data_IF_490110575745
#
_entry.id   IF_490110575745
#
_cell.length_a   1.000
_cell.length_b   1.000
_cell.length_c   1.000
_cell.angle_alpha   90.00
_cell.angle_beta   90.00
_cell.angle_gamma   90.00
#
_symmetry.space_group_name_H-M   'P 1'
#
loop_
_entity.id
_entity.type
_entity.pdbx_description
1 polymer ?
#
# COMPACT_ATOMS: atom_id res chain seq x y z
N UNK A 1 -21.87 -1.53 -16.76
CA UNK A 1 -23.02 -1.58 -17.49
C UNK A 1 -22.27 -0.47 -18.16
N UNK A 2 -22.30 0.60 -17.81
CA UNK A 2 -21.57 1.40 -18.30
C UNK A 2 -20.03 1.31 -19.28
N UNK A 3 -19.64 0.49 -18.78
CA UNK A 3 -17.79 0.06 -19.66
C UNK A 3 -18.46 -0.35 -20.47
N UNK A 4 -19.14 -1.71 -20.71
CA UNK A 4 -19.54 -1.98 -21.62
C UNK A 4 -19.98 -1.52 -22.58
N UNK A 5 -20.77 -0.67 -22.62
CA UNK A 5 -21.19 0.57 -23.47
C UNK A 5 -20.19 1.10 -24.31
N UNK A 6 -19.37 1.62 -23.75
CA UNK A 6 -17.98 2.56 -23.59
C UNK A 6 -17.41 1.76 -24.83
N UNK A 7 -17.21 0.54 -24.21
CA UNK A 7 -15.76 -0.52 -25.04
C UNK A 7 -16.72 -1.02 -26.34
N UNK A 8 -18.42 -1.15 -26.48
CA UNK A 8 -18.54 -1.89 -27.25
C UNK A 8 -18.65 -3.20 -27.07
N UNK A 9 -18.36 -4.14 -26.00
CA UNK A 9 -18.12 -5.02 -25.23
C UNK A 9 -19.11 -5.56 -24.45
N UNK A 10 -19.51 -6.59 -24.89
CA UNK A 10 -21.06 -7.43 -24.30
C UNK A 10 -20.66 -7.72 -23.08
N UNK A 11 -21.56 -7.76 -21.80
CA UNK A 11 -21.58 -8.26 -20.68
C UNK A 11 -22.12 -10.17 -20.89
N UNK A 12 -21.69 -10.58 -19.88
CA UNK A 12 -21.36 -12.71 -20.18
C UNK A 12 -21.51 -12.59 -19.12
N UNK A 13 -22.36 -14.11 -18.64
CA UNK A 13 -22.12 -14.36 -17.07
C UNK A 13 -21.07 -15.55 -17.17
N UNK A 14 -20.49 -15.10 -16.33
CA UNK A 14 -18.87 -16.29 -16.11
C UNK A 14 -19.23 -17.74 -15.04
N UNK A 15 -19.56 -18.61 -15.21
CA UNK A 15 -19.66 -19.71 -14.69
C UNK A 15 -19.10 -19.88 -13.17
N UNK A 16 -17.88 -19.86 -13.20
CA UNK A 16 -16.83 -19.83 -12.08
C UNK A 16 -17.22 -18.50 -11.19
N UNK A 17 -17.31 -17.35 -12.04
CA UNK A 17 -17.55 -16.23 -10.50
C UNK A 17 -18.60 -16.94 -10.16
N UNK A 18 -19.86 -17.15 -10.82
CA UNK A 18 -21.43 -17.53 -10.50
C UNK A 18 -20.97 -18.71 -9.29
N UNK A 19 -20.47 -19.17 -9.53
CA UNK A 19 -20.23 -20.87 -8.45
C UNK A 19 -19.79 -20.11 -7.65
N UNK A 20 -18.51 -19.33 -7.40
CA UNK A 20 -17.79 -18.73 -6.14
C UNK A 20 -18.49 -18.04 -5.42
N UNK A 21 -19.44 -16.85 -5.91
CA UNK A 21 -20.18 -15.99 -4.97
C UNK A 21 -21.58 -17.06 -4.35
N UNK A 22 -21.94 -17.97 -4.71
CA UNK A 22 -22.88 -18.90 -4.43
C UNK A 22 -22.36 -19.56 -3.07
N UNK A 23 -20.95 -20.16 -3.30
CA UNK A 23 -20.39 -21.04 -2.44
C UNK A 23 -19.87 -19.76 -1.37
N UNK A 24 -19.44 -18.66 -1.56
CA UNK A 24 -19.13 -17.52 -0.31
C UNK A 24 -20.59 -17.36 0.63
N UNK A 25 -21.40 -17.45 0.28
CA UNK A 25 -22.57 -17.04 0.60
C UNK A 25 -23.38 -18.28 1.35
N UNK A 26 -23.11 -19.65 0.99
CA UNK A 26 -22.90 -20.66 2.08
C UNK A 26 -21.94 -21.08 2.71
N UNK A 27 -20.63 -20.60 2.65
CA UNK A 27 -20.23 -20.31 3.92
C UNK A 27 -20.43 -19.94 5.05
N UNK A 28 -20.51 -18.29 4.94
CA UNK A 28 -21.35 -17.65 5.85
C UNK A 28 -22.47 -18.32 6.43
N UNK A 29 -23.59 -19.29 6.04
CA UNK A 29 -24.96 -19.33 6.18
C UNK A 29 -25.63 -18.02 5.99
N UNK A 30 -25.49 -16.83 4.55
CA UNK A 30 -26.26 -15.96 4.62
C UNK A 30 -27.01 -16.19 3.47
N UNK A 31 -28.22 -15.56 3.57
CA UNK A 31 -29.30 -15.27 2.45
C UNK A 31 -28.33 -14.97 0.95
N UNK A 32 -28.59 -14.64 0.21
CA UNK A 32 -28.23 -14.61 -0.80
C UNK A 32 -29.24 -13.92 -1.89
N UNK A 33 -28.72 -12.64 -2.26
CA UNK A 33 -30.11 -11.32 -2.92
C UNK A 33 -29.78 -12.03 -4.58
N UNK A 34 -30.43 -11.92 -5.44
CA UNK A 34 -31.19 -12.33 -6.69
C UNK A 34 -30.07 -11.10 -7.60
N UNK A 35 -29.65 -9.58 -6.94
CA UNK A 35 -29.38 -9.03 -7.27
C UNK A 35 -27.58 -8.80 -7.34
N UNK A 36 -26.97 -9.53 -6.24
CA UNK A 36 -25.75 -9.92 -5.63
C UNK A 36 -25.32 -11.02 -7.23
N UNK A 37 -25.57 -11.55 -8.22
CA UNK A 37 -25.40 -12.45 -9.41
C UNK A 37 -24.84 -11.70 -9.81
N UNK A 38 -25.38 -9.82 -10.25
CA UNK A 38 -24.90 -9.11 -11.76
C UNK A 38 -23.37 -9.50 -11.12
N UNK A 39 -23.04 -9.62 -10.76
CA UNK A 39 -21.44 -9.50 -10.04
C UNK A 39 -20.81 -11.48 -11.01
N UNK A 40 -21.41 -12.03 -11.39
CA UNK A 40 -21.10 -13.47 -12.15
C UNK A 40 -21.31 -12.33 -13.31
N UNK A 41 -21.54 -10.81 -13.95
CA UNK A 41 -21.23 -10.96 -15.58
C UNK A 41 -20.13 -10.15 -15.64
N UNK A 42 -19.16 -10.63 -16.54
CA UNK A 42 -18.06 -10.28 -16.53
C UNK A 42 -17.80 -8.96 -17.98
N UNK A 43 -17.14 -8.57 -18.72
CA UNK A 43 -16.81 -8.13 -20.23
C UNK A 43 -16.38 -9.04 -20.88
N UNK A 44 -16.63 -9.26 -22.26
CA UNK A 44 -16.61 -10.59 -22.92
C UNK A 44 -14.92 -10.07 -23.19
N UNK A 45 -14.13 -11.97 -23.36
CA UNK A 45 -12.74 -11.48 -23.80
C UNK A 45 -11.70 -10.78 -22.71
N UNK A 46 -12.54 -10.67 -21.22
CA UNK A 46 -11.68 -10.37 -20.01
C UNK A 46 -10.89 -11.11 -19.43
N UNK A 47 -9.62 -10.62 -18.69
CA UNK A 47 -8.94 -11.78 -18.06
C UNK A 47 -9.82 -11.23 -16.37
N UNK A 48 -9.76 -12.43 -15.91
CA UNK A 48 -10.50 -12.43 -14.70
C UNK A 48 -9.75 -12.98 -13.61
N UNK A 49 -9.84 -11.85 -12.22
CA UNK A 49 -8.64 -11.82 -11.08
C UNK A 49 -9.92 -12.54 -10.29
N UNK A 50 -9.76 -13.39 -9.45
CA UNK A 50 -10.15 -14.18 -8.46
C UNK A 50 -10.61 -13.23 -7.27
N UNK A 51 -11.52 -12.66 -6.53
CA UNK A 51 -11.56 -12.17 -5.36
C UNK A 51 -11.81 -13.61 -3.93
N UNK A 52 -10.52 -13.47 -3.68
CA UNK A 52 -10.42 -14.58 -2.15
C UNK A 52 -11.59 -13.48 -1.03
N UNK A 53 -11.56 -12.52 -0.67
CA UNK A 53 -12.06 -11.50 0.53
C UNK A 53 -13.55 -11.02 0.31
N UNK A 54 -14.21 -11.05 -1.01
CA UNK A 54 -15.35 -10.42 -1.57
C UNK A 54 -16.12 -11.31 -2.58
N UNK A 55 -16.82 -10.96 -3.30
CA UNK A 55 -17.58 -11.92 -4.19
C UNK A 55 -17.39 -10.67 -5.95
N UNK A 56 -16.96 -9.71 -6.09
CA UNK A 56 -16.92 -8.67 -7.08
C UNK A 56 -15.66 -9.27 -8.14
N UNK A 57 -15.41 -9.70 -8.68
CA UNK A 57 -14.24 -10.29 -9.53
C UNK A 57 -13.50 -8.63 -9.86
N UNK A 58 -12.29 -8.92 -9.98
CA UNK A 58 -11.34 -7.97 -10.66
C UNK A 58 -11.17 -8.67 -12.26
N UNK A 59 -11.35 -7.33 -13.11
CA UNK A 59 -11.10 -7.64 -14.93
C UNK A 59 -10.05 -6.78 -15.26
N UNK A 60 -9.55 -7.35 -16.28
CA UNK A 60 -8.19 -6.59 -17.01
C UNK A 60 -9.15 -6.82 -18.70
N UNK A 61 -9.17 -5.81 -19.21
CA UNK A 61 -9.93 -5.52 -20.20
C UNK A 61 -8.94 -5.36 -21.32
N UNK A 62 -8.37 -5.38 -22.65
CA UNK A 62 -8.26 -5.04 -23.84
C UNK A 62 -8.90 -3.72 -24.02
N UNK A 63 -8.07 -2.89 -24.23
CA UNK A 63 -8.86 -1.69 -25.69
C UNK A 63 -7.50 -1.38 -26.38
N UNK A 64 -7.84 -0.66 -27.51
CA UNK A 64 -6.77 0.12 -28.03
C UNK A 64 -5.69 1.00 -27.81
N UNK A 65 -5.96 1.34 -26.51
CA UNK A 65 -4.67 2.43 -25.81
C UNK A 65 -4.29 1.56 -24.80
N UNK A 66 -4.27 0.22 -24.64
CA UNK A 66 -3.70 -0.82 -23.29
C UNK A 66 -4.25 -1.93 -22.84
N UNK A 67 -4.48 -1.47 -21.29
CA UNK A 67 -5.49 -2.25 -20.65
C UNK A 67 -6.27 -1.23 -20.10
N UNK A 68 -7.47 -2.17 -19.84
CA UNK A 68 -8.26 -1.29 -18.70
C UNK A 68 -8.80 -2.54 -17.69
N UNK A 69 -8.09 -1.86 -16.50
CA UNK A 69 -8.17 -2.56 -15.29
C UNK A 69 -9.04 -2.24 -13.70
N UNK A 70 -10.00 -3.12 -13.92
CA UNK A 70 -11.47 -2.77 -12.91
C UNK A 70 -10.90 -4.00 -11.45
N UNK A 71 -11.23 -2.99 -10.96
CA UNK A 71 -10.50 -3.66 -9.61
C UNK A 71 -12.03 -3.24 -8.21
N UNK A 72 -12.04 -4.17 -6.93
CA UNK A 72 -13.18 -3.95 -6.06
C UNK A 72 -12.47 -2.63 -5.59
N UNK A 73 -13.54 -1.69 -5.12
CA UNK A 73 -12.95 -0.37 -3.81
C UNK A 73 -12.55 -0.96 -2.79
N UNK A 74 -13.19 -1.56 -1.86
CA UNK A 74 -12.59 -2.10 -0.66
C UNK A 74 -10.76 -2.32 -0.84
N UNK A 75 -10.19 -1.51 0.42
CA UNK A 75 -8.83 -1.79 0.54
C UNK A 75 -8.38 -3.79 0.70
N UNK A 76 -9.02 -4.33 1.45
CA UNK A 76 -8.81 -5.53 2.19
C UNK A 76 -9.06 -6.31 0.72
N UNK A 77 -9.83 -5.94 -0.02
CA UNK A 77 -10.26 -7.20 -1.60
C UNK A 77 -9.22 -6.31 -2.36
N UNK A 78 -8.91 -5.66 -2.55
CA UNK A 78 -8.08 -4.77 -3.40
C UNK A 78 -6.74 -5.06 -3.46
N UNK A 79 -5.96 -4.95 -2.43
CA UNK A 79 -4.96 -5.08 -2.00
C UNK A 79 -4.16 -6.31 -2.49
N UNK A 80 -4.48 -7.33 -1.89
CA UNK A 80 -4.07 -8.87 -2.00
C UNK A 80 -4.83 -9.06 -3.74
N UNK A 81 -5.72 -8.75 -4.63
CA UNK A 81 -6.30 -9.08 -5.58
C UNK A 81 -4.45 -8.20 -6.49
N UNK A 82 -4.47 -7.37 -6.39
CA UNK A 82 -3.75 -6.34 -7.18
C UNK A 82 -2.01 -7.20 -6.77
N UNK A 83 -1.88 -7.78 -5.57
CA UNK A 83 -0.42 -8.04 -5.53
C UNK A 83 -0.34 -9.70 -6.01
N UNK A 84 -1.53 -10.12 -5.97
CA UNK A 84 -1.35 -11.81 -6.62
C UNK A 84 -1.65 -12.02 -7.75
N UNK A 85 -2.76 -11.23 -8.83
CA UNK A 85 -3.54 -11.57 -10.00
C UNK A 85 -2.71 -10.07 -10.58
N UNK A 86 -3.15 -8.57 -10.65
CA UNK A 86 -2.80 -7.57 -11.20
C UNK A 86 -1.31 -7.27 -11.65
N UNK A 87 -0.55 -7.17 -10.69
CA UNK A 87 0.75 -7.05 -10.63
C UNK A 87 1.75 -7.87 -11.76
N UNK A 88 1.64 -9.29 -11.11
CA UNK A 88 2.14 -10.35 -12.54
C UNK A 88 1.41 -10.54 -13.86
N UNK A 89 0.27 -10.05 -13.98
CA UNK A 89 -0.43 -9.86 -15.47
C UNK A 89 0.29 -8.50 -15.95
N UNK A 90 -0.20 -7.52 -15.10
CA UNK A 90 1.44 -6.33 -15.82
C UNK A 90 2.32 -6.69 -16.07
N UNK A 91 3.21 -7.55 -15.38
CA UNK A 91 4.45 -7.16 -15.96
C UNK A 91 4.60 -8.61 -16.87
N UNK A 92 3.82 -9.55 -17.38
CA UNK A 92 3.73 -10.27 -18.44
C UNK A 92 3.46 -9.32 -19.86
N UNK A 93 2.35 -8.48 -19.50
CA UNK A 93 1.60 -8.55 -20.45
C UNK A 93 2.31 -6.74 -21.04
N UNK A 94 2.45 -5.73 -20.44
CA UNK A 94 3.34 -4.35 -20.33
C UNK A 94 4.81 -4.29 -20.16
N UNK A 95 5.57 -5.75 -20.27
CA UNK A 95 7.02 -5.91 -20.01
C UNK A 95 7.54 -4.24 -19.94
N UNK A 96 8.47 -3.53 -18.76
CA UNK A 96 8.30 -2.27 -18.61
C UNK A 96 10.10 -2.53 -18.96
N UNK A 97 10.42 -1.96 -19.96
CA UNK A 97 11.36 -1.49 -21.15
C UNK A 97 12.65 -0.60 -20.09
N UNK A 98 12.21 -0.37 -19.20
CA UNK A 98 13.11 0.59 -17.83
C UNK A 98 12.52 -0.15 -16.34
N UNK A 99 13.66 -0.91 -15.58
CA UNK A 99 14.18 -1.29 -14.41
C UNK A 99 13.97 -0.02 -13.60
N UNK A 100 12.28 -0.12 -12.86
CA UNK A 100 12.03 0.92 -11.87
C UNK A 100 12.36 0.24 -9.98
N UNK A 101 13.27 1.34 -9.71
CA UNK A 101 13.37 0.92 -8.24
C UNK A 101 13.01 2.27 -7.70
N UNK A 102 12.80 1.26 -6.05
CA UNK A 102 12.36 3.26 -4.76
C UNK A 102 12.79 2.63 -4.01
N UNK A 103 13.19 4.03 -3.08
CA UNK A 103 13.59 3.71 -1.82
C UNK A 103 12.40 4.97 -1.25
N UNK A 104 12.20 4.40 -0.42
CA UNK A 104 11.42 5.29 0.96
C UNK A 104 12.54 5.72 2.08
N UNK A 105 12.46 7.29 2.45
CA UNK A 105 12.55 7.15 4.17
C UNK A 105 12.07 8.17 4.50
N UNK A 106 11.74 6.83 5.91
CA UNK A 106 10.88 7.70 6.93
C UNK A 106 10.69 8.69 7.71
N UNK A 107 10.27 9.72 8.37
CA UNK A 107 11.25 10.61 9.29
C UNK A 107 9.67 10.77 9.76
N UNK A 108 9.87 11.57 10.89
CA UNK A 108 9.04 12.17 12.14
C UNK A 108 9.59 13.16 13.03
N UNK A 109 8.64 14.17 13.18
CA UNK A 109 8.77 15.09 13.51
C UNK A 109 9.45 16.42 13.10
N UNK A 110 8.99 16.56 12.03
CA UNK A 110 9.76 17.35 10.71
C UNK A 110 8.42 17.39 9.48
N UNK A 111 8.41 19.02 9.24
CA UNK A 111 7.59 19.53 8.33
C UNK A 111 8.14 19.07 6.84
N UNK A 112 6.66 18.75 6.19
CA UNK A 112 7.48 18.87 4.11
C UNK A 112 8.22 19.65 3.49
N UNK A 113 8.27 21.24 4.45
CA UNK A 113 8.65 22.27 3.43
C UNK A 113 9.63 22.37 4.27
N UNK A 114 9.88 22.00 5.35
CA UNK A 114 11.35 22.10 5.76
C UNK A 114 12.15 20.99 5.39
N UNK A 115 11.64 19.98 5.54
CA UNK A 115 12.60 18.68 4.69
C UNK A 115 12.73 18.95 3.32
N UNK A 116 11.94 19.42 2.38
CA UNK A 116 12.43 19.54 1.34
C UNK A 116 13.42 20.93 1.12
N UNK A 117 13.20 21.75 1.57
CA UNK A 117 14.60 22.96 1.73
C UNK A 117 16.04 22.54 2.04
N UNK A 118 15.68 21.36 3.04
CA UNK A 118 17.06 20.75 3.51
C UNK A 118 17.60 19.53 1.93
N UNK A 119 17.23 19.37 1.60
CA UNK A 119 18.00 18.05 0.63
C UNK A 119 17.63 18.54 -0.86
N UNK A 120 16.46 19.66 -1.59
CA UNK A 120 16.23 19.59 -2.65
C UNK A 120 17.83 19.99 -2.92
N UNK A 121 18.40 20.99 -2.70
CA UNK A 121 19.30 21.56 -3.55
C UNK A 121 20.85 20.61 -3.42
N UNK A 122 20.62 19.43 -2.57
CA UNK A 122 21.74 18.38 -2.47
C UNK A 122 21.74 17.32 -3.30
N UNK A 123 20.14 17.59 -3.67
CA UNK A 123 19.73 16.25 -4.75
C UNK A 123 19.33 17.00 -6.11
N UNK A 124 19.67 18.26 -6.43
CA UNK A 124 19.65 18.83 -7.90
C UNK A 124 19.84 18.22 -8.92
N UNK A 125 21.35 17.58 -8.75
CA UNK A 125 21.89 16.94 -9.82
C UNK A 125 21.70 15.76 -10.43
N UNK A 126 20.87 14.69 -9.63
CA UNK A 126 19.96 13.46 -9.24
C UNK A 126 18.70 13.87 -10.06
N UNK A 127 18.41 15.13 -9.97
CA UNK A 127 17.07 14.89 -10.76
C UNK A 127 17.03 15.38 -12.04
N UNK A 128 17.88 16.46 -12.04
CA UNK A 128 18.05 16.13 -13.66
C UNK A 128 18.61 15.71 -14.52
N UNK A 129 19.41 13.88 -14.03
CA UNK A 129 19.12 12.59 -13.92
C UNK A 129 18.50 11.91 -14.28
N UNK A 130 16.97 12.56 -14.04
CA UNK A 130 16.00 11.46 -14.25
C UNK A 130 15.33 11.00 -12.72
N UNK A 131 15.98 11.25 -11.63
CA UNK A 131 15.70 10.83 -10.06
C UNK A 131 14.43 11.51 -10.14
N UNK A 132 13.41 10.74 -9.40
CA UNK A 132 11.96 11.46 -9.11
C UNK A 132 11.93 11.77 -7.69
N UNK A 133 11.67 12.53 -7.10
CA UNK A 133 11.47 12.86 -5.45
C UNK A 133 10.01 13.00 -5.18
N UNK A 134 9.29 12.33 -4.43
CA UNK A 134 7.98 12.24 -3.94
C UNK A 134 8.02 12.47 -2.03
N UNK A 135 7.38 13.40 -1.92
CA UNK A 135 6.88 13.33 -0.12
C UNK A 135 5.55 13.14 -0.18
N UNK A 136 5.53 12.36 1.27
CA UNK A 136 3.78 11.89 1.72
C UNK A 136 3.99 11.95 2.87
N UNK A 137 3.00 13.45 3.26
CA UNK A 137 3.09 14.22 4.77
C UNK A 137 1.71 13.04 4.75
N UNK A 138 1.90 13.22 6.62
CA UNK A 138 0.73 11.95 7.40
C UNK A 138 1.12 13.45 8.22
N UNK A 139 0.38 12.94 9.62
CA UNK A 139 0.29 13.75 10.79
C UNK A 139 1.61 13.16 11.32
N UNK A 140 2.31 14.09 11.90
CA UNK A 140 3.50 13.82 12.33
C UNK A 140 4.42 12.96 11.49
N UNK A 141 4.20 12.76 10.35
CA UNK A 141 5.36 11.86 9.40
C UNK A 141 5.20 12.27 8.19
N UNK A 142 6.63 12.08 7.54
CA UNK A 142 6.87 12.63 6.38
C UNK A 142 7.73 11.81 5.23
N UNK A 143 7.29 10.72 4.79
CA UNK A 143 8.26 9.88 3.61
C UNK A 143 8.62 10.65 2.86
N UNK A 144 10.07 10.67 2.87
CA UNK A 144 10.90 11.07 1.49
C UNK A 144 10.92 9.56 0.32
N UNK A 145 10.13 9.48 -0.71
CA UNK A 145 10.05 8.79 -1.31
C UNK A 145 11.01 9.04 -2.88
N UNK A 146 11.97 8.22 -3.16
CA UNK A 146 12.83 8.18 -4.18
C UNK A 146 12.72 7.19 -4.89
N UNK A 147 12.38 7.51 -6.15
CA UNK A 147 12.50 6.55 -7.94
C UNK A 147 13.48 6.76 -8.92
N UNK A 148 13.90 6.07 -9.36
CA UNK A 148 15.00 5.85 -10.26
C UNK A 148 15.01 5.28 -11.19
N UNK A 149 15.42 5.11 -12.34
CA UNK A 149 15.19 3.92 -13.67
C UNK A 149 16.47 3.53 -14.53
N UNK A 150 16.30 2.31 -14.70
CA UNK A 150 17.56 1.75 -15.60
C UNK A 150 18.25 0.99 -15.22
N UNK A 151 19.64 0.41 -15.28
CA UNK A 151 20.27 -0.07 -15.04
C UNK A 151 21.59 0.51 -13.73
N UNK A 152 21.78 1.68 -13.91
CA UNK A 152 22.48 3.09 -13.08
C UNK A 152 21.02 3.21 -11.68
N UNK A 153 19.79 2.98 -11.79
CA UNK A 153 18.99 3.52 -10.69
C UNK A 153 19.67 3.05 -9.63
N UNK A 154 19.58 1.84 -9.37
CA UNK A 154 20.05 1.27 -7.76
C UNK A 154 21.15 1.93 -7.19
N UNK A 155 22.36 2.43 -8.21
CA UNK A 155 23.30 3.22 -7.56
C UNK A 155 23.14 4.53 -7.01
N UNK A 156 22.59 5.21 -8.32
CA UNK A 156 21.60 6.64 -8.14
C UNK A 156 21.31 6.60 -6.47
N UNK A 157 20.26 5.66 -6.05
CA UNK A 157 19.40 5.55 -5.16
C UNK A 157 20.36 5.22 -3.95
N UNK A 158 21.09 4.50 -3.70
CA UNK A 158 22.14 4.85 -2.71
C UNK A 158 23.28 5.51 -2.47
N UNK A 159 23.34 6.54 -3.69
CA UNK A 159 24.09 8.13 -3.35
C UNK A 159 23.01 8.84 -3.06
N UNK A 160 21.63 9.02 -3.33
CA UNK A 160 20.70 10.13 -3.14
C UNK A 160 20.27 9.60 -1.33
N UNK A 161 20.20 8.05 -0.63
CA UNK A 161 19.86 7.78 0.50
C UNK A 161 20.80 8.39 1.22
N UNK A 162 22.05 8.19 1.02
CA UNK A 162 23.41 8.64 1.97
C UNK A 162 23.43 10.13 2.17
N UNK A 163 22.87 11.20 1.10
CA UNK A 163 22.43 12.69 1.44
C UNK A 163 21.71 12.65 2.38
N UNK A 164 20.41 11.65 1.45
CA UNK A 164 19.42 12.24 2.84
C UNK A 164 19.41 12.01 4.10
N UNK A 165 20.18 10.77 4.49
CA UNK A 165 20.59 10.48 5.99
C UNK A 165 21.76 11.33 6.44
N UNK A 166 22.25 11.89 5.84
CA UNK A 166 22.98 12.89 6.67
C UNK A 166 22.12 14.07 6.65
N UNK A 167 21.43 14.45 5.80
CA UNK A 167 20.76 15.97 5.53
C UNK A 167 19.43 15.98 7.05
N UNK A 168 18.65 14.98 7.12
CA UNK A 168 17.74 14.59 8.38
C UNK A 168 17.81 13.69 9.10
N UNK A 169 19.13 13.27 9.69
CA UNK A 169 19.82 12.21 10.78
C UNK A 169 18.55 11.63 11.76
N UNK A 170 18.63 12.96 12.61
CA UNK A 170 17.35 12.66 13.76
C UNK A 170 15.99 12.13 13.64
N UNK A 171 15.45 13.18 12.53
CA UNK A 171 14.04 12.73 12.11
C UNK A 171 14.20 11.76 11.54
N UNK A 172 15.12 10.53 10.92
CA UNK A 172 14.63 9.40 10.04
C UNK A 172 14.59 8.07 11.67
N UNK A 173 13.81 7.73 10.99
CA UNK A 173 13.06 6.24 12.02
C UNK A 173 13.12 5.07 11.22
N UNK A 174 12.89 5.07 10.17
CA UNK A 174 13.16 4.07 9.18
C UNK A 174 13.12 3.97 7.81
N UNK A 175 12.66 3.30 6.97
CA UNK A 175 13.03 3.28 5.43
C UNK A 175 11.92 1.77 5.00
N UNK A 176 11.62 2.52 3.63
CA UNK A 176 10.81 1.52 3.11
C UNK A 176 9.42 1.03 3.81
N UNK A 177 9.15 -0.19 4.43
CA UNK A 177 8.28 -0.79 5.12
C UNK A 177 8.37 -0.23 6.61
N UNK A 178 9.57 -0.26 7.26
CA UNK A 178 9.68 -0.22 8.37
C UNK A 178 8.48 1.02 9.07
N UNK A 179 7.95 0.85 10.34
CA UNK A 179 6.87 1.14 10.98
C UNK A 179 6.97 1.79 11.95
N UNK A 180 6.68 3.49 12.93
CA UNK A 180 7.22 3.97 13.77
C UNK A 180 6.91 3.02 15.17
N UNK A 181 5.76 2.42 15.27
CA UNK A 181 5.88 1.51 16.73
C UNK A 181 6.53 0.65 16.54
N UNK A 182 7.31 0.11 15.03
CA UNK A 182 8.36 -1.29 15.58
C UNK A 182 9.68 -0.39 15.93
N UNK A 183 9.99 0.77 15.66
CA UNK A 183 11.39 1.91 16.10
C UNK A 183 11.06 1.82 17.63
N UNK A 184 10.07 2.38 18.11
CA UNK A 184 9.54 2.43 19.56
C UNK A 184 9.76 1.03 20.05
N UNK A 185 9.29 0.42 19.86
CA UNK A 185 9.20 -1.18 20.46
C UNK A 185 10.81 -1.79 21.08
N UNK A 186 11.50 -1.80 19.26
CA UNK A 186 12.95 -2.14 19.63
C UNK A 186 13.59 -1.14 20.50
N UNK A 187 13.37 -0.06 20.73
CA UNK A 187 14.64 1.02 21.23
C UNK A 187 13.64 1.09 22.62
N UNK A 188 12.93 0.65 23.45
CA UNK A 188 12.61 -0.30 24.63
C UNK A 188 13.00 -0.94 24.77
N UNK A 189 13.38 -2.13 23.91
CA UNK A 189 13.49 -3.47 24.30
C UNK A 189 15.73 -2.82 24.67
N UNK A 190 16.16 -2.39 23.62
CA UNK A 190 17.66 -1.72 23.61
C UNK A 190 17.84 -1.23 24.89
N UNK A 191 16.40 -0.31 25.29
CA UNK A 191 17.24 -0.09 26.62
C UNK A 191 16.76 -0.41 27.99
N UNK A 192 16.20 -1.63 28.12
CA UNK A 192 15.70 -2.24 28.86
C UNK A 192 14.60 -1.72 29.82
N UNK A 193 13.60 -0.87 28.61
CA UNK A 193 12.42 0.02 29.40
C UNK A 193 11.18 -0.54 29.11
N UNK A 194 10.33 -0.34 29.73
CA UNK A 194 9.02 -0.70 29.89
C UNK A 194 8.10 0.55 29.65
N UNK A 195 7.06 0.38 28.88
CA UNK A 195 5.67 1.31 28.66
C UNK A 195 4.16 1.23 29.23
N UNK A 196 3.66 1.89 30.05
CA UNK A 196 2.17 1.92 29.90
C UNK A 196 1.90 3.43 29.56
N UNK A 197 0.54 3.20 29.16
CA UNK A 197 -0.10 4.33 28.33
C UNK A 197 -1.63 4.56 29.02
N UNK A 198 -2.09 6.00 29.25
CA UNK A 198 -3.36 6.35 29.32
C UNK A 198 -3.67 7.28 28.44
N UNK A 199 -4.96 6.78 27.50
CA UNK A 199 -5.76 7.13 26.64
C UNK A 199 -6.82 7.70 27.00
N UNK A 200 -7.62 8.90 26.02
CA UNK A 200 -8.93 9.58 26.12
C UNK A 200 -9.41 9.46 24.69
N UNK A 201 -9.38 10.62 24.15
CA UNK A 201 -9.99 10.71 22.94
C UNK A 201 -9.15 9.60 21.94
N UNK A 202 -8.29 9.58 22.14
CA UNK A 202 -7.89 8.30 20.45
C UNK A 202 -7.85 6.63 21.15
N UNK A 203 -9.18 6.60 22.12
CA UNK A 203 -9.71 5.05 22.32
C UNK A 203 -8.98 4.09 22.66
N UNK A 204 -7.59 3.80 22.60
CA UNK A 204 -6.82 2.69 22.43
C UNK A 204 -5.99 2.51 21.58
N UNK A 205 -5.99 3.24 20.49
CA UNK A 205 -5.68 3.18 19.15
C UNK A 205 -3.90 3.22 19.64
N UNK A 206 -3.06 3.89 20.64
CA UNK A 206 -2.03 4.03 20.95
C UNK A 206 -1.46 2.40 21.24
N UNK A 207 -2.37 2.07 22.32
CA UNK A 207 -2.11 0.68 22.68
C UNK A 207 -2.58 -0.25 21.28
N UNK A 208 -3.16 -0.13 20.66
CA UNK A 208 -3.49 -0.93 19.53
C UNK A 208 -1.89 -1.21 19.23
N UNK A 209 -1.91 0.34 18.27
CA UNK A 209 -0.44 0.05 17.52
C UNK A 209 0.89 -0.52 18.01
N UNK A 210 0.90 -0.49 19.69
CA UNK A 210 1.94 -1.08 19.70
C UNK A 210 1.62 -2.47 20.05
N UNK A 211 0.60 -2.93 20.61
CA UNK A 211 0.17 -4.47 20.61
C UNK A 211 0.23 -4.92 19.29
N UNK A 212 0.61 -4.22 17.66
CA UNK A 212 0.60 -4.87 16.81
C UNK A 212 2.34 -5.56 16.11
N UNK A 213 2.98 -5.17 17.25
CA UNK A 213 4.46 -5.42 16.81
C UNK A 213 4.78 -6.97 17.84
N UNK A 214 5.49 -7.24 16.85
CA UNK A 214 5.73 -9.08 17.54
C UNK A 214 6.88 -8.30 18.43
N UNK A 215 6.68 -9.13 19.75
CA UNK A 215 7.60 -8.54 20.87
C UNK A 215 7.40 -7.62 21.61
N UNK A 216 5.78 -6.96 21.67
CA UNK A 216 6.14 -5.66 22.39
C UNK A 216 5.26 -6.01 23.76
N UNK A 217 4.68 -7.45 24.11
CA UNK A 217 4.60 -7.94 25.78
C UNK A 217 5.76 -7.63 26.30
N UNK A 218 7.53 -7.73 25.66
CA UNK A 218 8.21 -7.55 26.78
C UNK A 218 8.17 -6.07 27.71
N UNK A 219 7.97 -5.10 26.48
CA UNK A 219 8.04 -3.85 26.88
C UNK A 219 6.83 -3.29 27.66
N UNK A 220 5.53 -3.21 27.04
CA UNK A 220 4.58 -2.61 26.96
C UNK A 220 3.58 -3.39 27.66
N UNK A 221 3.67 -2.82 29.10
CA UNK A 221 3.00 -3.66 30.17
C UNK A 221 1.89 -3.46 30.48
N UNK A 222 0.73 -2.23 29.62
CA UNK A 222 -0.76 -1.84 30.21
C UNK A 222 -1.26 -0.69 28.89
N UNK A 223 -2.12 -0.41 29.24
CA UNK A 223 -3.17 0.49 28.42
C UNK A 223 -4.12 0.78 28.87
N UNK A 224 -4.47 1.80 29.49
CA UNK A 224 -5.75 2.24 30.16
C UNK A 224 -6.54 3.06 29.44
N UNK A 225 -7.81 2.79 29.05
CA UNK A 225 -8.93 3.82 27.87
C UNK A 225 -9.65 4.18 29.05
N UNK A 226 -9.63 5.52 29.83
CA UNK A 226 -10.20 6.24 30.15
C UNK A 226 -10.80 7.52 29.69
N UNK A 227 -11.87 7.21 28.88
CA UNK A 227 -13.02 7.77 28.15
C UNK A 227 -14.18 7.99 29.11
N UNK A 228 -14.58 9.13 29.65
CA UNK A 228 -15.08 9.53 30.57
C UNK A 228 -16.18 11.25 30.48
#
# INVERSE_FOLDING_TARGET
>A
QRIAELLDVPLVEHPETRSRIISHFQRRNRPMLESVMIQAQVLEGSTIFNNEYGTAPGLAVPSSKGWLILLPGPPRELRPMYVKYVAPFLAKELPSQRQMVTRTIKTVGIGESVLEERISQKLSEFTTKGLEIGYCARIGEVDVRMVAYGSSGPQILKECETIVRQCLKEYIFGSDEDRLEDFIVDGLIERNQTLVVAESCTGGCLSHRLTNVSGASAVFLAGYCVYS
#
